data_IF_171235572275
#
_entry.id   IF_171235572275
#
_cell.length_a   1.000
_cell.length_b   1.000
_cell.length_c   1.000
_cell.angle_alpha   90.00
_cell.angle_beta   90.00
_cell.angle_gamma   90.00
#
_symmetry.space_group_name_H-M   'P 1'
#
loop_
_entity.id
_entity.type
_entity.pdbx_description
1 polymer ?
#
# COMPACT_ATOMS: atom_id res chain seq x y z
N UNK A 1 20.69 14.22 -20.11
CA UNK A 1 19.92 14.99 -19.66
C UNK A 1 19.12 15.26 -20.68
N UNK A 2 17.54 15.51 -20.87
CA UNK A 2 16.63 15.69 -21.96
C UNK A 2 15.75 16.48 -21.51
N UNK A 3 15.58 17.43 -22.51
CA UNK A 3 14.83 18.50 -22.36
C UNK A 3 13.18 18.21 -22.38
N UNK A 4 12.37 19.13 -22.08
CA UNK A 4 11.01 19.21 -21.92
C UNK A 4 10.38 18.06 -23.09
N UNK A 5 10.82 19.01 -24.14
CA UNK A 5 10.41 18.43 -25.25
C UNK A 5 10.70 16.83 -26.08
N UNK A 6 11.72 16.97 -25.93
CA UNK A 6 12.57 15.17 -26.17
C UNK A 6 11.53 14.16 -25.02
N UNK A 7 11.93 14.64 -23.65
CA UNK A 7 10.93 13.64 -22.86
C UNK A 7 9.54 13.62 -22.79
N UNK A 8 8.85 14.29 -23.51
CA UNK A 8 7.46 14.59 -24.09
C UNK A 8 7.35 13.51 -25.13
N UNK A 9 8.41 13.36 -26.06
CA UNK A 9 8.54 12.94 -27.57
C UNK A 9 8.42 11.21 -26.88
N UNK A 10 9.10 10.96 -26.09
CA UNK A 10 9.39 9.95 -25.36
C UNK A 10 8.07 9.00 -24.76
N UNK A 11 7.58 10.14 -23.70
CA UNK A 11 6.29 9.75 -22.79
C UNK A 11 5.44 9.15 -24.15
N UNK A 12 5.09 10.06 -25.01
CA UNK A 12 4.10 9.30 -25.93
C UNK A 12 3.91 8.31 -26.91
N UNK A 13 5.74 7.77 -27.12
CA UNK A 13 5.92 6.95 -27.57
C UNK A 13 5.71 5.44 -26.59
N UNK A 14 5.57 5.67 -25.40
CA UNK A 14 5.41 4.51 -24.11
C UNK A 14 3.98 4.48 -23.50
N UNK A 15 3.10 5.40 -24.51
CA UNK A 15 1.87 5.42 -23.31
C UNK A 15 1.97 6.23 -22.50
N UNK A 16 3.09 7.08 -21.81
CA UNK A 16 3.22 7.40 -20.62
C UNK A 16 2.61 9.18 -20.44
N UNK A 17 1.88 9.63 -19.37
CA UNK A 17 1.75 10.69 -18.63
C UNK A 17 3.26 11.64 -18.41
N UNK A 18 3.40 12.08 -19.05
CA UNK A 18 4.94 13.60 -19.12
C UNK A 18 5.12 14.48 -17.86
N UNK A 19 3.57 14.85 -17.89
CA UNK A 19 3.22 16.42 -16.84
C UNK A 19 3.21 15.16 -15.68
N UNK A 20 2.52 14.30 -15.43
CA UNK A 20 2.24 13.62 -13.69
C UNK A 20 3.50 13.15 -13.96
N UNK A 21 5.24 12.43 -14.58
CA UNK A 21 5.99 12.14 -14.08
C UNK A 21 7.12 13.42 -14.07
N UNK A 22 7.23 14.49 -14.26
CA UNK A 22 7.77 15.41 -14.31
C UNK A 22 7.43 16.16 -12.83
N UNK A 23 5.87 16.32 -12.56
CA UNK A 23 5.56 17.16 -11.48
C UNK A 23 6.04 15.65 -10.10
N UNK A 24 5.74 14.55 -10.52
CA UNK A 24 6.57 14.02 -9.11
C UNK A 24 7.69 13.56 -8.85
N UNK A 25 8.57 13.69 -10.18
CA UNK A 25 10.43 13.69 -10.02
C UNK A 25 11.05 14.54 -11.12
N UNK A 26 10.95 15.81 -11.10
CA UNK A 26 11.77 16.66 -12.08
C UNK A 26 13.10 16.04 -12.28
N UNK A 27 13.84 15.56 -11.66
CA UNK A 27 15.31 14.86 -11.63
C UNK A 27 15.27 13.54 -13.16
N UNK A 28 13.91 13.23 -13.64
CA UNK A 28 13.38 12.44 -14.85
C UNK A 28 14.19 13.20 -15.97
N UNK A 29 14.52 14.78 -15.81
CA UNK A 29 14.89 15.89 -16.72
C UNK A 29 16.33 15.57 -17.22
N UNK A 30 16.95 15.79 -16.20
CA UNK A 30 18.68 15.88 -15.15
C UNK A 30 19.18 14.70 -15.71
N UNK A 31 18.73 13.79 -15.23
CA UNK A 31 19.64 13.11 -14.19
C UNK A 31 20.03 11.55 -15.62
N UNK A 32 19.45 11.88 -16.90
CA UNK A 32 19.39 10.85 -17.89
C UNK A 32 19.56 11.47 -19.05
N UNK A 33 19.76 10.80 -19.68
CA UNK A 33 19.77 11.25 -21.78
C UNK A 33 18.90 10.44 -21.71
N UNK A 34 18.35 10.77 -23.52
CA UNK A 34 16.98 10.46 -24.33
C UNK A 34 17.31 8.81 -24.06
N UNK A 35 18.42 7.90 -24.80
CA UNK A 35 18.79 6.64 -24.84
C UNK A 35 18.51 5.99 -23.47
N UNK A 36 19.47 6.09 -22.48
CA UNK A 36 19.33 6.10 -21.57
C UNK A 36 17.70 5.27 -20.69
N UNK A 37 17.25 6.56 -21.38
CA UNK A 37 15.40 6.39 -20.98
C UNK A 37 14.62 5.42 -21.67
N UNK A 38 15.14 5.52 -22.55
CA UNK A 38 14.26 4.61 -23.92
C UNK A 38 15.27 2.93 -23.05
N UNK A 39 16.17 2.58 -23.18
CA UNK A 39 16.58 1.33 -22.73
C UNK A 39 15.98 0.82 -21.52
N UNK A 40 15.89 1.33 -20.45
CA UNK A 40 14.84 1.51 -19.49
C UNK A 40 13.26 0.97 -19.35
N UNK A 41 13.00 2.41 -20.52
CA UNK A 41 11.72 1.76 -20.69
C UNK A 41 11.31 0.62 -22.07
N UNK A 42 12.11 0.03 -22.67
CA UNK A 42 12.11 -1.19 -23.35
C UNK A 42 12.00 -2.15 -22.69
N UNK A 43 12.39 -2.52 -22.36
CA UNK A 43 13.01 -3.29 -20.69
C UNK A 43 11.67 -3.83 -19.98
N UNK A 44 11.68 -2.12 -19.40
CA UNK A 44 9.84 -2.66 -18.61
C UNK A 44 8.94 -2.54 -18.75
N UNK A 45 8.65 -2.32 -20.72
CA UNK A 45 7.40 -2.91 -21.04
C UNK A 45 7.47 -4.26 -21.76
N UNK A 46 8.76 -4.83 -22.74
CA UNK A 46 8.76 -5.36 -23.41
C UNK A 46 9.22 -6.73 -22.55
N UNK A 47 10.00 -6.91 -21.92
CA UNK A 47 10.67 -7.81 -20.90
C UNK A 47 10.03 -8.02 -19.95
N UNK A 48 9.59 -7.10 -19.11
CA UNK A 48 8.84 -6.86 -17.51
C UNK A 48 7.39 -6.87 -17.47
N UNK A 49 6.61 -6.44 -18.92
CA UNK A 49 5.69 -6.06 -19.12
C UNK A 49 4.79 -5.29 -18.56
N UNK A 50 5.52 -4.09 -17.59
CA UNK A 50 4.67 -3.26 -16.47
C UNK A 50 4.25 -2.41 -17.44
N UNK A 51 2.95 -2.23 -16.93
CA UNK A 51 1.58 -1.65 -17.41
C UNK A 51 2.19 0.27 -16.85
N UNK A 52 2.02 1.02 -17.99
CA UNK A 52 2.62 2.63 -17.83
C UNK A 52 1.96 3.30 -16.62
N UNK A 53 0.53 3.23 -16.33
CA UNK A 53 0.40 3.58 -14.46
C UNK A 53 1.68 2.89 -13.30
N UNK A 54 1.62 1.98 -13.66
CA UNK A 54 3.12 1.45 -12.96
C UNK A 54 4.01 2.22 -12.75
N UNK A 55 4.71 2.40 -14.21
CA UNK A 55 5.69 2.85 -14.08
C UNK A 55 5.98 4.67 -13.52
N UNK A 56 4.65 4.87 -13.63
CA UNK A 56 4.23 6.30 -13.58
C UNK A 56 4.53 6.73 -12.30
N UNK A 57 4.13 5.62 -11.28
CA UNK A 57 4.36 5.46 -9.85
C UNK A 57 6.00 5.74 -9.27
N UNK A 58 6.74 5.07 -10.11
CA UNK A 58 7.58 5.35 -9.77
C UNK A 58 9.19 5.84 -11.11
N UNK A 59 9.28 7.25 -10.94
CA UNK A 59 9.28 8.15 -11.99
C UNK A 59 11.30 7.92 -12.17
N UNK A 60 11.79 6.98 -10.54
CA UNK A 60 13.38 7.15 -10.60
C UNK A 60 13.86 5.86 -11.10
N UNK A 61 13.05 5.20 -11.64
CA UNK A 61 13.82 4.38 -12.30
C UNK A 61 14.29 4.55 -13.45
N UNK A 62 13.54 5.55 -14.22
CA UNK A 62 13.91 6.24 -15.65
C UNK A 62 15.17 6.64 -15.52
N UNK A 63 16.03 7.01 -14.81
CA UNK A 63 17.91 7.31 -14.70
C UNK A 63 18.30 7.09 -14.21
N UNK A 64 17.79 5.83 -13.41
CA UNK A 64 18.82 4.76 -12.80
C UNK A 64 19.39 3.67 -14.38
N UNK A 65 20.48 3.12 -14.43
CA UNK A 65 21.82 2.69 -15.26
C UNK A 65 20.74 1.15 -15.64
N UNK A 66 20.14 1.03 -16.65
CA UNK A 66 19.69 -0.17 -16.95
C UNK A 66 20.50 -1.51 -16.66
N UNK A 67 21.83 -1.37 -17.00
CA UNK A 67 22.43 -2.79 -15.88
C UNK A 67 21.78 -3.25 -14.28
N UNK A 68 22.14 -2.17 -13.76
CA UNK A 68 21.60 -2.43 -12.50
C UNK A 68 20.17 -3.20 -12.09
N UNK A 69 19.45 -2.38 -13.02
CA UNK A 69 17.84 -2.72 -13.56
C UNK A 69 17.31 -4.38 -13.71
N UNK A 70 18.77 -4.82 -14.81
CA UNK A 70 18.54 -6.26 -14.88
C UNK A 70 18.77 -7.09 -14.26
N UNK A 71 20.07 -6.75 -13.48
CA UNK A 71 21.13 -7.05 -11.99
C UNK A 71 20.06 -7.59 -11.12
N UNK A 72 19.36 -6.58 -10.71
CA UNK A 72 18.30 -6.50 -10.05
C UNK A 72 17.47 -7.82 -10.18
N UNK A 73 16.88 -7.61 -11.29
CA UNK A 73 15.58 -8.33 -12.14
C UNK A 73 16.23 -9.76 -12.41
N UNK A 74 17.45 -9.96 -12.65
CA UNK A 74 17.74 -11.67 -12.48
C UNK A 74 17.61 -12.54 -11.30
N UNK A 75 18.93 -11.00 -10.73
CA UNK A 75 18.45 -11.89 -8.98
C UNK A 75 17.33 -12.41 -8.23
N UNK A 76 16.27 -11.30 -8.50
CA UNK A 76 15.03 -11.84 -8.14
C UNK A 76 13.86 -12.48 -8.96
N UNK A 77 14.41 -12.85 -9.89
CA UNK A 77 13.78 -14.55 -10.85
C UNK A 77 14.63 -15.39 -10.43
N UNK A 78 15.78 -15.69 -10.38
CA UNK A 78 16.28 -16.65 -9.59
C UNK A 78 15.90 -16.82 -8.16
N UNK A 79 15.23 -15.95 -7.72
CA UNK A 79 15.01 -16.25 -5.82
C UNK A 79 13.57 -16.56 -6.23
N UNK A 80 13.08 -16.57 -7.23
CA UNK A 80 11.76 -16.61 -7.41
C UNK A 80 10.61 -15.69 -6.79
N UNK A 81 10.88 -14.65 -6.94
CA UNK A 81 10.40 -13.76 -5.88
C UNK A 81 9.06 -13.45 -7.22
N UNK A 82 8.06 -13.22 -6.74
CA UNK A 82 6.81 -13.34 -7.43
C UNK A 82 6.49 -11.74 -8.28
N UNK A 83 6.63 -12.21 -9.89
CA UNK A 83 6.55 -11.17 -10.85
C UNK A 83 5.67 -9.64 -10.60
N UNK A 84 4.52 -10.09 -9.79
CA UNK A 84 3.50 -9.00 -9.66
C UNK A 84 4.17 -8.14 -8.64
N UNK A 85 4.91 -8.42 -7.64
CA UNK A 85 5.08 -7.88 -6.46
C UNK A 85 6.18 -6.84 -6.59
N UNK A 86 6.89 -7.25 -7.77
CA UNK A 86 8.28 -6.59 -8.34
C UNK A 86 7.89 -5.50 -9.42
N UNK A 87 6.57 -6.36 -10.11
CA UNK A 87 5.54 -5.06 -11.45
C UNK A 87 4.93 -4.13 -10.37
N UNK A 88 4.66 -4.15 -9.50
CA UNK A 88 3.29 -2.98 -8.89
C UNK A 88 4.52 -2.38 -7.70
N UNK A 89 5.70 -2.77 -7.61
CA UNK A 89 6.68 -2.36 -6.81
C UNK A 89 8.05 -1.55 -7.45
N UNK A 90 8.25 -1.12 -8.59
CA UNK A 90 9.16 -1.12 -9.18
C UNK A 90 10.50 -0.35 -8.16
N UNK A 91 10.24 0.16 -7.20
CA UNK A 91 11.39 1.10 -6.12
C UNK A 91 12.06 -0.21 -5.99
N UNK A 92 11.92 -1.76 -5.70
CA UNK A 92 12.54 -3.31 -5.51
C UNK A 92 13.96 -3.07 -6.39
N UNK A 93 13.28 -2.55 -7.97
CA UNK A 93 14.27 -2.64 -9.10
C UNK A 93 15.75 -1.47 -9.51
N UNK A 94 14.93 -0.66 -8.05
CA UNK A 94 15.92 0.85 -7.70
C UNK A 94 16.82 0.71 -7.09
N UNK A 95 16.63 -0.47 -6.30
CA UNK A 95 17.71 -0.63 -5.34
C UNK A 95 19.06 -0.61 -5.52
N UNK A 96 20.06 -0.07 -4.61
CA UNK A 96 21.29 -0.66 -5.47
C UNK A 96 21.73 -2.51 -5.35
N UNK A 97 22.18 -2.96 -6.11
CA UNK A 97 22.13 -4.76 -6.47
C UNK A 97 22.93 -4.94 -5.07
N UNK A 98 23.66 -4.65 -4.50
CA UNK A 98 24.45 -5.45 -3.39
C UNK A 98 23.33 -5.36 -2.14
N UNK A 99 22.88 -4.26 -1.86
CA UNK A 99 22.17 -3.82 -1.18
C UNK A 99 21.24 -4.77 -1.08
N UNK A 100 20.77 -4.87 -1.89
CA UNK A 100 19.43 -5.85 -2.63
C UNK A 100 19.39 -7.19 -1.69
N UNK A 101 21.21 -7.22 -2.53
CA UNK A 101 21.15 -8.80 -1.84
C UNK A 101 21.53 -9.22 -0.66
N UNK A 102 22.16 -8.04 -0.12
CA UNK A 102 22.35 -8.22 1.47
C UNK A 102 21.11 -7.94 2.13
N UNK A 103 19.99 -7.49 1.95
CA UNK A 103 18.80 -7.53 2.18
C UNK A 103 18.01 -8.99 2.51
N UNK A 104 17.85 -9.31 1.41
CA UNK A 104 17.77 -10.73 1.00
C UNK A 104 18.16 -11.93 1.84
N UNK A 105 19.16 -11.73 1.74
CA UNK A 105 20.06 -12.65 2.15
C UNK A 105 20.03 -12.81 3.81
N UNK A 106 19.72 -11.39 4.42
CA UNK A 106 19.75 -11.29 5.35
C UNK A 106 17.92 -11.69 6.13
N UNK A 107 17.25 -11.17 5.59
CA UNK A 107 15.91 -11.28 5.81
C UNK A 107 15.33 -12.63 5.54
N UNK A 108 15.40 -13.50 4.33
CA UNK A 108 15.64 -14.64 4.05
C UNK A 108 16.37 -15.57 4.91
N UNK A 109 16.98 -15.19 5.77
CA UNK A 109 17.71 -16.11 6.94
C UNK A 109 16.74 -16.82 7.91
N UNK A 110 16.67 -18.26 8.09
CA UNK A 110 15.44 -18.92 9.16
C UNK A 110 15.59 -18.59 10.51
N UNK A 111 17.42 -18.54 10.78
CA UNK A 111 17.47 -17.92 12.57
C UNK A 111 17.42 -16.19 12.07
N UNK A 112 16.85 -15.70 11.35
CA UNK A 112 16.12 -14.47 11.39
C UNK A 112 14.70 -14.04 11.37
N UNK A 113 13.91 -14.02 10.16
CA UNK A 113 12.80 -13.57 9.80
C UNK A 113 12.40 -15.26 9.02
N UNK A 114 12.83 -15.64 8.34
CA UNK A 114 12.78 -16.37 6.98
C UNK A 114 11.95 -16.09 5.71
N UNK A 115 12.21 -16.39 4.89
CA UNK A 115 11.62 -16.25 3.58
C UNK A 115 10.25 -16.17 3.52
N UNK A 116 9.84 -16.80 4.17
CA UNK A 116 8.08 -15.96 4.43
C UNK A 116 7.65 -15.05 4.42
N UNK A 117 8.47 -14.06 5.47
CA UNK A 117 8.23 -12.82 5.31
C UNK A 117 9.14 -12.02 3.78
N UNK A 118 9.62 -11.90 2.80
CA UNK A 118 10.00 -11.75 1.71
C UNK A 118 8.75 -12.08 1.15
N UNK A 119 7.66 -13.27 1.14
CA UNK A 119 6.93 -13.35 0.27
C UNK A 119 5.58 -12.37 0.69
N UNK A 120 5.59 -12.44 2.09
CA UNK A 120 4.42 -11.35 2.82
C UNK A 120 4.67 -9.87 2.62
N UNK A 121 6.06 -9.18 2.66
CA UNK A 121 6.37 -8.30 2.32
C UNK A 121 7.59 -8.12 1.66
N UNK A 122 7.54 -8.27 0.15
CA UNK A 122 8.49 -8.32 -1.07
C UNK A 122 9.13 -6.77 -0.86
N UNK A 123 8.28 -5.98 -0.36
CA UNK A 123 8.96 -4.41 -0.63
C UNK A 123 10.24 -3.76 0.81
N UNK A 124 10.02 -5.01 1.31
CA UNK A 124 11.22 -4.95 2.33
C UNK A 124 12.80 -4.76 1.37
N UNK A 125 12.83 -6.03 0.13
CA UNK A 125 14.09 -6.01 -0.07
C UNK A 125 14.86 -4.71 -0.61
N UNK A 126 14.50 -3.46 -0.54
CA UNK A 126 14.82 -1.92 -0.86
C UNK A 126 14.97 -1.17 0.21
N UNK A 127 15.38 -1.75 1.35
CA UNK A 127 15.43 -1.34 2.85
C UNK A 127 17.13 -1.73 2.72
N UNK A 128 17.61 -1.10 3.49
CA UNK A 128 19.27 -1.49 4.29
C UNK A 128 18.98 -2.50 4.81
N UNK A 129 19.90 -3.22 5.19
CA UNK A 129 20.24 -4.10 6.58
C UNK A 129 20.15 -3.05 7.66
N UNK A 130 21.25 -2.43 7.71
CA UNK A 130 21.89 -1.42 8.29
C UNK A 130 20.13 -0.85 9.46
N UNK A 131 19.12 -0.22 8.44
CA UNK A 131 18.11 0.16 9.06
C UNK A 131 17.45 -0.95 9.89
N UNK A 132 17.33 -1.81 9.43
CA UNK A 132 16.76 -2.94 10.40
C UNK A 132 17.31 -3.11 11.28
N UNK A 133 18.31 -3.38 11.28
CA UNK A 133 19.52 -3.61 12.60
C UNK A 133 19.27 -2.85 13.51
N UNK A 134 19.22 -1.51 13.26
CA UNK A 134 18.84 -0.16 13.92
C UNK A 134 17.64 -0.16 14.44
N UNK A 135 16.47 -0.70 14.00
CA UNK A 135 15.30 -0.74 14.45
C UNK A 135 15.27 -2.23 15.62
N UNK A 136 15.69 -3.18 14.80
CA UNK A 136 15.71 -4.40 15.54
C UNK A 136 16.65 -3.63 17.17
N UNK A 137 17.69 -3.38 17.04
CA UNK A 137 18.29 -2.76 18.76
C UNK A 137 17.73 -1.45 19.00
N UNK A 138 17.02 -0.98 18.77
CA UNK A 138 16.08 0.39 19.43
C UNK A 138 14.94 0.12 19.87
N UNK A 139 14.31 -1.30 19.39
CA UNK A 139 12.81 -1.13 18.95
C UNK A 139 12.58 -2.52 19.42
N UNK A 140 13.17 -3.36 20.74
CA UNK A 140 13.23 -4.60 20.85
C UNK A 140 12.32 -5.55 21.07
N UNK A 141 11.13 -4.57 21.39
CA UNK A 141 9.60 -4.90 22.16
C UNK A 141 9.12 -5.49 20.36
N UNK A 142 9.00 -4.65 19.27
CA UNK A 142 8.56 -5.10 17.95
C UNK A 142 8.83 -6.29 18.15
N UNK A 143 7.20 -6.82 16.71
CA UNK A 143 7.34 -8.44 16.75
C UNK A 143 8.26 -8.07 15.18
N UNK A 144 8.38 -9.24 14.76
CA UNK A 144 9.40 -9.43 13.71
C UNK A 144 8.73 -8.71 12.12
N UNK A 145 7.37 -8.69 12.31
CA UNK A 145 6.77 -8.13 11.48
C UNK A 145 5.97 -7.06 11.15
N UNK A 146 6.36 -6.30 12.28
CA UNK A 146 6.74 -4.97 12.75
C UNK A 146 7.33 -4.02 12.61
N UNK A 147 8.96 -4.93 12.80
CA UNK A 147 10.12 -4.17 12.60
C UNK A 147 10.04 -4.16 11.13
N UNK A 148 10.05 -5.04 10.14
CA UNK A 148 10.07 -5.07 8.66
C UNK A 148 9.25 -3.71 8.30
N UNK A 149 7.80 -3.96 8.77
CA UNK A 149 7.02 -2.81 8.55
C UNK A 149 7.35 -1.24 8.66
N UNK A 150 7.85 -0.90 10.18
CA UNK A 150 8.67 -0.09 10.50
C UNK A 150 9.45 0.39 9.48
N UNK A 151 10.30 -0.33 9.11
CA UNK A 151 11.52 -0.33 8.56
C UNK A 151 11.38 0.57 6.69
N UNK A 152 9.75 -0.39 6.32
CA UNK A 152 9.61 -0.06 5.53
C UNK A 152 9.03 1.63 5.18
N UNK A 153 8.74 1.85 6.48
CA UNK A 153 7.82 3.21 6.64
C UNK A 153 8.39 4.61 6.37
N UNK A 154 10.05 4.22 5.97
CA UNK A 154 10.80 5.67 6.28
C UNK A 154 10.78 6.85 6.90
N UNK A 155 10.32 6.26 8.24
CA UNK A 155 10.50 6.89 9.45
C UNK A 155 11.61 6.91 10.19
N UNK A 156 12.12 8.47 10.94
CA UNK A 156 13.49 8.17 11.24
C UNK A 156 13.33 7.20 13.04
N UNK A 157 13.89 6.63 13.49
CA UNK A 157 14.12 5.70 13.90
C UNK A 157 13.76 6.43 15.60
N UNK A 158 13.82 7.36 16.07
CA UNK A 158 13.12 8.23 17.31
C UNK A 158 11.68 8.82 16.94
N UNK A 159 11.29 8.74 15.77
CA UNK A 159 9.50 8.84 15.51
C UNK A 159 9.17 7.26 15.57
N UNK A 160 9.97 6.66 14.96
CA UNK A 160 9.50 5.02 15.64
C UNK A 160 9.25 4.51 16.66
N UNK A 161 10.25 4.92 17.72
CA UNK A 161 10.20 5.02 18.81
C UNK A 161 8.93 5.64 20.09
N UNK A 162 8.61 6.25 19.22
CA UNK A 162 7.43 7.40 20.21
C UNK A 162 6.29 6.96 19.38
N UNK A 163 6.44 6.15 17.72
CA UNK A 163 4.71 5.51 18.19
C UNK A 163 4.91 4.64 18.70
N UNK A 164 5.55 3.95 18.86
CA UNK A 164 5.35 2.44 19.92
C UNK A 164 5.45 2.97 21.48
N UNK A 165 5.70 3.96 21.86
CA UNK A 165 5.70 4.56 23.22
C UNK A 165 3.91 4.92 23.18
N UNK A 166 3.72 5.71 22.37
CA UNK A 166 2.28 6.10 21.95
C UNK A 166 0.94 5.00 22.16
N UNK A 167 1.37 4.24 21.47
CA UNK A 167 0.90 3.21 20.91
C UNK A 167 0.60 2.40 22.41
N UNK A 168 1.47 2.17 23.24
CA UNK A 168 2.05 1.31 24.54
C UNK A 168 1.19 2.22 25.50
N UNK A 169 1.19 3.36 25.51
CA UNK A 169 0.79 3.93 26.35
C UNK A 169 -0.51 4.22 26.44
N UNK A 170 -1.17 4.25 25.49
CA UNK A 170 -2.88 3.84 25.13
C UNK A 170 -3.48 2.39 24.68
N UNK A 171 -2.62 1.35 25.30
CA UNK A 171 -3.00 0.35 25.38
C UNK A 171 -3.32 -0.06 24.16
N UNK A 172 -3.13 0.46 23.07
CA UNK A 172 -3.27 0.11 21.40
C UNK A 172 -2.04 -0.76 20.97
N UNK A 173 -2.63 -2.19 20.27
CA UNK A 173 -1.80 -3.06 19.25
C UNK A 173 -0.77 -2.46 18.66
N UNK A 174 0.35 -2.69 18.40
CA UNK A 174 1.68 -2.28 17.00
C UNK A 174 0.60 -3.10 16.04
N UNK A 175 0.23 -2.73 15.22
CA UNK A 175 0.17 -3.11 13.98
C UNK A 175 1.31 -1.74 12.39
N UNK A 176 1.08 -2.98 11.79
CA UNK A 176 1.82 -2.42 10.34
C UNK A 176 1.40 -0.98 10.00
N UNK A 177 -0.58 -0.90 10.09
CA UNK A 177 -1.16 0.45 9.94
C UNK A 177 -0.57 1.93 10.82
N UNK A 178 0.25 1.46 12.02
CA UNK A 178 0.71 2.16 13.20
C UNK A 178 1.78 3.13 12.49
N UNK A 179 2.58 2.54 11.36
CA UNK A 179 3.67 3.31 10.52
C UNK A 179 3.42 4.01 9.48
N UNK A 180 2.57 4.03 9.29
CA UNK A 180 1.70 4.82 7.96
C UNK A 180 1.05 6.37 8.79
N UNK A 181 1.85 6.62 10.14
CA UNK A 181 1.32 8.08 10.69
C UNK A 181 2.38 8.70 11.43
N UNK A 182 2.34 9.94 11.82
CA UNK A 182 2.84 9.96 12.73
C UNK A 182 2.64 9.83 14.26
N UNK A 183 3.62 9.96 15.56
CA UNK A 183 3.09 9.72 16.79
C UNK A 183 2.19 10.58 16.90
N UNK A 184 2.07 12.03 16.65
CA UNK A 184 1.16 13.30 16.44
C UNK A 184 -0.39 12.67 16.18
N UNK A 185 -0.18 12.46 15.20
CA UNK A 185 -1.44 11.69 14.35
C UNK A 185 -2.06 10.57 14.80
N UNK A 186 -1.29 9.87 15.43
CA UNK A 186 -1.63 8.65 16.01
C UNK A 186 -2.83 8.76 17.70
N UNK A 187 -1.70 9.88 18.21
CA UNK A 187 -2.20 10.59 19.07
C UNK A 187 -3.78 10.98 19.30
N UNK A 188 -3.54 11.85 17.69
CA UNK A 188 -5.24 12.44 17.80
C UNK A 188 -5.82 11.74 17.17
N UNK A 189 -5.59 10.05 16.16
CA UNK A 189 -6.89 8.87 15.79
C UNK A 189 -7.12 8.62 17.31
N UNK A 190 -6.23 7.98 18.26
CA UNK A 190 -6.62 7.46 19.67
C UNK A 190 -7.73 8.66 20.49
N UNK A 191 -7.67 9.55 20.17
CA UNK A 191 -8.55 10.07 20.87
C UNK A 191 -10.02 10.55 19.90
N UNK A 192 -10.20 11.17 19.39
CA UNK A 192 -11.40 10.84 18.15
C UNK A 192 -11.87 9.56 18.26
N UNK A 193 -11.09 8.28 18.45
CA UNK A 193 -11.81 6.80 18.81
C UNK A 193 -12.45 6.75 20.45
N UNK A 194 -11.39 7.76 20.73
CA UNK A 194 -11.89 7.59 22.52
C UNK A 194 -13.35 8.24 23.14
N UNK A 195 -13.08 9.39 22.01
CA UNK A 195 -14.39 10.17 22.30
C UNK A 195 -15.53 9.58 21.48
N UNK A 196 -15.23 8.78 20.38
CA UNK A 196 -16.95 8.59 20.22
C UNK A 196 -16.72 6.98 20.57
N UNK A 197 -16.10 6.30 21.33
CA UNK A 197 -16.14 5.11 21.48
C UNK A 197 -16.15 3.84 20.76
N UNK A 198 -15.03 4.35 19.68
CA UNK A 198 -14.76 3.53 18.87
C UNK A 198 -13.30 2.45 19.17
N UNK A 199 -13.41 1.44 18.96
CA UNK A 199 -12.65 0.32 19.03
C UNK A 199 -11.47 0.28 18.45
N UNK A 200 -10.65 0.86 18.97
CA UNK A 200 -9.04 1.06 18.36
C UNK A 200 -7.96 0.02 17.73
N UNK A 201 -8.26 -0.33 16.73
CA UNK A 201 -7.77 -1.57 15.96
C UNK A 201 -6.74 -1.51 14.76
N UNK A 202 -6.26 -1.78 14.11
CA UNK A 202 -5.04 -1.31 13.29
C UNK A 202 -5.92 -0.77 11.71
N UNK A 203 -7.13 -1.13 11.69
CA UNK A 203 -7.50 -0.58 10.51
C UNK A 203 -7.76 1.01 10.63
N UNK A 204 -8.20 1.78 11.56
CA UNK A 204 -8.43 2.74 12.11
C UNK A 204 -6.97 4.03 11.46
N UNK A 205 -5.79 3.05 12.02
CA UNK A 205 -4.60 3.87 11.19
C UNK A 205 -4.20 3.82 9.93
N UNK A 206 -5.19 3.05 8.85
CA UNK A 206 -5.08 3.34 7.70
C UNK A 206 -5.83 4.37 7.26
N UNK A 207 -6.39 5.44 7.74
CA UNK A 207 -6.82 7.00 7.89
C UNK A 207 -6.05 7.39 8.72
N UNK A 208 -6.02 9.00 7.85
CA UNK A 208 -5.56 10.37 8.60
C UNK A 208 -6.62 10.78 9.94
N UNK A 209 -6.33 11.08 10.89
CA UNK A 209 -6.86 12.08 11.87
C UNK A 209 -8.46 12.47 11.19
N UNK A 210 -8.45 13.44 10.29
CA UNK A 210 -9.59 14.24 9.53
C UNK A 210 -10.49 12.90 8.48
N UNK A 211 -9.84 12.08 8.05
CA UNK A 211 -10.61 11.08 7.28
C UNK A 211 -11.23 9.68 8.61
N UNK A 212 -10.95 10.31 9.62
CA UNK A 212 -11.39 9.09 10.76
C UNK A 212 -12.44 10.54 11.28
N UNK A 213 -12.67 11.58 11.58
CA UNK A 213 -13.48 12.28 11.91
C UNK A 213 -14.48 12.18 11.15
N UNK A 214 -14.22 12.52 9.69
CA UNK A 214 -15.15 12.33 8.61
C UNK A 214 -16.10 11.34 8.18
N UNK A 215 -15.14 9.97 8.54
CA UNK A 215 -15.85 8.80 8.82
C UNK A 215 -17.17 8.97 10.17
N UNK A 216 -16.79 9.03 10.96
CA UNK A 216 -17.39 9.39 12.70
C UNK A 216 -18.93 10.15 11.92
N UNK A 217 -18.49 11.59 11.32
CA UNK A 217 -19.36 12.09 10.71
C UNK A 217 -20.71 11.61 10.13
N UNK A 218 -20.29 10.57 9.11
CA UNK A 218 -20.76 10.24 8.21
C UNK A 218 -21.76 8.70 8.94
N UNK A 219 -20.98 8.14 9.47
CA UNK A 219 -21.67 6.87 10.37
C UNK A 219 -22.97 7.80 11.11
N UNK A 220 -22.84 8.47 12.01
CA UNK A 220 -23.67 9.27 13.08
C UNK A 220 -24.57 9.94 12.45
N UNK A 221 -24.47 10.90 11.10
CA UNK A 221 -25.64 11.15 10.16
C UNK A 221 -26.73 10.03 9.55
N UNK A 222 -25.97 9.12 9.18
CA UNK A 222 -26.63 7.68 8.99
C UNK A 222 -27.17 6.57 9.60
N UNK A 223 -26.71 6.80 11.17
CA UNK A 223 -27.25 6.08 12.00
C UNK A 223 -26.44 4.58 12.27
N UNK A 224 -24.93 4.72 11.30
CA UNK A 224 -24.11 3.40 11.25
C UNK A 224 -23.72 3.22 12.23
N UNK A 225 -23.77 1.87 12.57
CA UNK A 225 -22.46 1.35 14.38
C UNK A 225 -21.08 1.37 13.45
N UNK A 226 -20.33 2.47 14.03
CA UNK A 226 -18.60 2.26 13.60
C UNK A 226 -18.49 0.61 13.90
N UNK A 227 -17.69 0.26 13.10
CA UNK A 227 -16.85 -0.81 13.01
C UNK A 227 -15.32 -0.64 12.26
N UNK A 228 -14.59 -1.66 12.74
CA UNK A 228 -13.28 -1.91 11.90
C UNK A 228 -13.48 -1.58 10.62
N UNK A 229 -13.90 -2.36 9.76
CA UNK A 229 -13.99 -2.78 8.49
C UNK A 229 -14.79 -1.33 8.13
N UNK A 230 -15.06 -0.17 8.16
CA UNK A 230 -15.26 0.78 7.23
C UNK A 230 -14.26 1.90 7.41
N UNK A 231 -12.89 1.60 8.18
CA UNK A 231 -11.55 2.11 7.91
C UNK A 231 -10.62 1.49 6.82
N UNK A 232 -11.52 0.75 6.28
CA UNK A 232 -10.87 0.03 5.04
C UNK A 232 -11.38 0.57 3.90
N UNK A 233 -12.51 1.47 3.97
CA UNK A 233 -12.85 2.18 2.76
C UNK A 233 -12.34 3.97 2.88
N UNK A 234 -12.02 4.60 1.46
CA UNK A 234 -11.87 6.30 1.79
C UNK A 234 -13.52 6.92 2.34
N UNK A 235 -13.36 8.03 2.53
CA UNK A 235 -14.52 9.06 3.14
C UNK A 235 -15.37 8.39 1.91
N UNK A 236 -15.18 9.20 -0.02
CA UNK A 236 -15.70 9.00 -0.93
C UNK A 236 -16.31 7.65 -1.15
N UNK A 237 -15.89 7.02 -1.10
CA UNK A 237 -16.39 5.22 -0.93
C UNK A 237 -17.34 4.62 0.15
N UNK A 238 -17.57 5.36 1.07
CA UNK A 238 -18.24 4.75 2.49
C UNK A 238 -19.04 6.11 1.66
N UNK A 239 -19.59 7.19 1.38
CA UNK A 239 -20.57 7.75 0.99
C UNK A 239 -21.26 6.99 -0.63
N UNK A 240 -20.60 6.57 -0.93
CA UNK A 240 -21.15 5.64 -2.10
C UNK A 240 -21.79 4.40 -1.52
N UNK A 241 -21.00 3.69 -1.35
CA UNK A 241 -21.90 2.20 -0.25
C UNK A 241 -22.87 2.62 0.35
N UNK A 242 -23.31 3.41 1.41
CA UNK A 242 -24.27 4.04 1.89
C UNK A 242 -25.45 4.12 0.87
N UNK A 243 -25.14 5.11 0.00
CA UNK A 243 -26.03 5.20 -1.16
C UNK A 243 -26.78 4.32 -1.49
N UNK A 244 -25.98 3.58 -2.04
CA UNK A 244 -25.77 2.21 -2.70
C UNK A 244 -26.61 0.95 -2.16
N UNK A 245 -26.46 1.17 -0.76
CA UNK A 245 -26.93 0.19 -0.18
C UNK A 245 -28.82 0.86 0.16
N UNK A 246 -28.78 2.14 0.76
CA UNK A 246 -30.49 2.12 0.84
C UNK A 246 -30.96 2.76 -0.42
N UNK A 247 -30.41 2.54 -1.60
CA UNK A 247 -31.27 2.70 -3.10
C UNK A 247 -31.74 0.90 -3.06
N UNK A 248 -30.85 0.39 -2.82
CA UNK A 248 -31.54 -1.34 -2.70
C UNK A 248 -32.12 -1.68 -1.29
N UNK A 249 -32.59 -1.00 -0.34
CA UNK A 249 -33.16 -1.45 1.02
C UNK A 249 -32.09 -2.21 1.81
N UNK A 250 -31.22 -1.54 1.78
CA UNK A 250 -30.07 -2.60 2.33
C UNK A 250 -29.61 -2.20 3.83
N UNK A 251 -29.57 -2.67 4.95
CA UNK A 251 -29.24 -2.26 5.86
C UNK A 251 -27.72 -1.89 6.04
N UNK A 252 -27.29 -0.84 6.57
CA UNK A 252 -25.58 -0.40 6.42
C UNK A 252 -25.02 -1.18 7.42
N UNK A 253 -24.58 -2.26 7.86
CA UNK A 253 -23.95 -2.80 8.74
C UNK A 253 -22.48 -2.99 8.26
N UNK A 254 -21.07 -3.11 9.16
CA UNK A 254 -19.87 -3.67 8.93
C UNK A 254 -19.55 -4.15 7.92
N UNK A 255 -20.32 -5.33 7.56
CA UNK A 255 -20.18 -6.38 6.58
C UNK A 255 -20.05 -5.95 4.93
N UNK A 256 -20.57 -4.73 4.88
CA UNK A 256 -20.91 -4.39 3.78
C UNK A 256 -19.80 -3.30 3.46
N UNK A 257 -18.77 -2.90 4.33
CA UNK A 257 -17.72 -2.08 3.81
C UNK A 257 -16.39 -3.56 3.49
N UNK A 258 -16.16 -4.58 3.64
CA UNK A 258 -15.16 -5.59 2.77
C UNK A 258 -15.89 -5.58 1.51
N UNK A 259 -16.95 -4.79 0.40
CA UNK A 259 -17.09 -4.72 -0.38
C UNK A 259 -17.05 -3.07 -1.12
N UNK A 260 -16.53 -2.94 -2.23
CA UNK A 260 -16.97 -1.59 -2.83
C UNK A 260 -18.68 -1.39 -3.35
N UNK A 261 -18.46 -0.47 -3.61
CA UNK A 261 -19.86 0.21 -4.45
C UNK A 261 -20.09 -1.06 -5.40
N UNK A 262 -19.33 -1.30 -6.33
CA UNK A 262 -19.88 -1.38 -7.63
C UNK A 262 -19.74 -3.67 -7.49
N UNK A 263 -18.99 -4.21 -6.33
CA UNK A 263 -19.23 -4.92 -5.86
C UNK A 263 -20.48 -5.06 -5.36
N UNK A 264 -21.28 -4.41 -4.20
CA UNK A 264 -22.25 -4.26 -3.94
C UNK A 264 -23.51 -4.54 -5.21
N UNK A 265 -23.78 -3.75 -5.70
CA UNK A 265 -24.49 -3.70 -7.07
C UNK A 265 -24.54 -5.10 -7.98
N UNK A 266 -23.22 -5.93 -7.89
CA UNK A 266 -23.00 -6.73 -8.40
C UNK A 266 -24.18 -8.03 -7.94
N UNK A 267 -23.52 -7.87 -6.32
CA UNK A 267 -23.90 -9.46 -5.49
C UNK A 267 -25.28 -8.89 -5.38
N UNK A 268 -26.00 -7.75 -5.56
CA UNK A 268 -27.77 -7.43 -5.28
C UNK A 268 -28.17 -8.01 -6.37
N UNK A 269 -27.48 -7.80 -7.36
CA UNK A 269 -28.03 -8.24 -9.16
C UNK A 269 -28.09 -10.16 -8.80
N UNK A 270 -27.34 -10.61 -8.60
CA UNK A 270 -26.82 -12.01 -7.87
C UNK A 270 -27.66 -12.42 -7.10
N UNK A 271 -28.24 -11.67 -6.06
CA UNK A 271 -29.28 -11.98 -5.35
C UNK A 271 -30.43 -12.13 -5.84
N UNK A 272 -31.00 -10.45 -6.61
CA UNK A 272 -32.35 -10.95 -7.00
C UNK A 272 -32.73 -12.02 -8.11
N UNK A 273 -31.43 -12.09 -8.86
CA UNK A 273 -31.79 -13.57 -10.24
C UNK A 273 -32.11 -14.81 -9.49
N UNK A 274 -31.41 -15.13 -8.15
CA UNK A 274 -31.63 -16.28 -8.35
C UNK A 274 -32.41 -16.68 -6.48
N UNK A 275 -33.17 -15.36 -6.46
CA UNK A 275 -34.19 -15.29 -5.16
C UNK A 275 -33.76 -15.30 -3.87
N UNK A 276 -32.49 -15.05 -3.72
CA UNK A 276 -31.86 -15.23 -1.92
C UNK A 276 -32.08 -14.23 -1.62
N UNK A 277 -32.42 -13.60 0.15
CA UNK A 277 -32.12 -13.01 0.80
C UNK A 277 -31.05 -11.98 0.96
N UNK A 278 -30.97 -10.80 0.86
CA UNK A 278 -29.73 -10.16 1.08
C UNK A 278 -29.50 -9.32 3.11
N UNK A 279 -28.77 -10.61 3.13
CA UNK A 279 -28.83 -10.28 4.58
C UNK A 279 -26.96 -10.01 4.67
N UNK A 280 -26.55 -9.15 5.76
CA UNK A 280 -25.36 -9.51 6.11
C UNK A 280 -23.94 -9.87 5.81
N UNK A 281 -24.50 -11.58 5.66
CA UNK A 281 -23.78 -12.44 5.56
C UNK A 281 -23.12 -12.33 4.02
N UNK A 282 -23.90 -12.22 2.94
CA UNK A 282 -24.25 -11.95 1.69
C UNK A 282 -22.97 -10.79 1.62
N UNK A 283 -22.29 -10.04 2.37
CA UNK A 283 -21.21 -9.31 1.99
C UNK A 283 -19.87 -9.89 2.36
N UNK A 284 -20.02 -10.92 3.05
CA UNK A 284 -18.74 -11.58 3.75
C UNK A 284 -18.05 -12.53 2.26
N UNK A 285 -18.66 -12.78 1.18
CA UNK A 285 -18.65 -13.62 -0.03
C UNK A 285 -18.49 -13.03 -1.31
N UNK A 286 -17.86 -12.80 -2.04
CA UNK A 286 -17.19 -12.28 -3.46
C UNK A 286 -18.87 -13.47 -4.52
N UNK A 287 -18.88 -12.07 -5.29
CA UNK A 287 -20.15 -12.85 -6.33
C UNK A 287 -19.85 -13.69 -7.16
N UNK A 288 -18.84 -14.31 -7.36
CA UNK A 288 -18.67 -15.27 -8.01
C UNK A 288 -18.55 -16.84 -6.98
N UNK A 289 -18.20 -16.72 -5.79
CA UNK A 289 -18.44 -17.47 -4.85
C UNK A 289 -19.91 -18.18 -4.66
N UNK A 290 -20.91 -17.26 -4.64
CA UNK A 290 -22.38 -18.17 -4.61
C UNK A 290 -23.06 -18.36 -5.99
N UNK A 291 -21.74 -17.78 -7.27
CA UNK A 291 -22.75 -18.60 -8.54
C UNK A 291 -22.68 -20.28 -8.06
N UNK A 292 -22.46 -20.78 -7.37
CA UNK A 292 -21.82 -22.45 -6.94
C UNK A 292 -22.88 -22.97 -5.90
#
# INVERSE_FOLDING_TARGET
MVNRKQFEEICNKYGLDSKKLIKNNENVLEKADYNSICYVLDFLRDTLKVTPNNIEKCPSILYLKIEAIKENWKFLNEKKINTRDVETCLHILSTDPEQLKKTYEYVSAENRYGKKYIEQITTILRVSVERIQEIEEKCPELTRENILSAAISRKGVDEIKEIVRVCQKNEVKVTDGVFRRSATEIREIIRICQENGIEIIGSVFRRTATEVEEIVEICKKNGIKITGSIFLRRTSEIKEIVKVCKDNGIEVIGSVFYKTADEIKEIVKVCQENGIEITGSVFLRTAEEKKK
#
